data_IF_491340957476
#
_entry.id   IF_491340957476
#
_cell.length_a   1.000
_cell.length_b   1.000
_cell.length_c   1.000
_cell.angle_alpha   90.00
_cell.angle_beta   90.00
_cell.angle_gamma   90.00
#
_symmetry.space_group_name_H-M   'P 1'
#
loop_
_entity.id
_entity.type
_entity.pdbx_description
1 polymer ?
#
# COMPACT_ATOMS: atom_id res chain seq x y z
N UNK A 1 7.03 7.98 -32.33
CA UNK A 1 8.14 7.55 -31.08
C UNK A 1 7.68 7.56 -29.67
N UNK A 2 8.32 6.76 -29.05
CA UNK A 2 7.87 6.40 -27.59
C UNK A 2 9.44 6.66 -26.92
N UNK A 3 9.37 7.39 -26.03
CA UNK A 3 10.15 7.71 -25.06
C UNK A 3 10.02 6.90 -23.88
N UNK A 4 10.77 6.16 -23.02
CA UNK A 4 10.95 4.97 -21.88
C UNK A 4 12.32 5.60 -20.98
N UNK A 5 11.15 5.84 -19.80
CA UNK A 5 12.02 6.66 -18.29
C UNK A 5 12.12 5.38 -17.45
N UNK A 6 13.48 4.53 -17.16
CA UNK A 6 13.84 3.96 -16.56
C UNK A 6 13.90 4.58 -15.17
N UNK A 7 13.63 3.92 -13.72
CA UNK A 7 13.85 4.47 -12.47
C UNK A 7 13.69 5.78 -12.15
N UNK A 8 12.42 5.73 -13.36
CA UNK A 8 11.44 7.53 -12.96
C UNK A 8 10.67 7.22 -12.33
N UNK A 9 10.04 8.45 -11.46
CA UNK A 9 8.47 8.09 -10.72
C UNK A 9 8.25 9.55 -10.32
N UNK A 10 6.65 9.63 -11.15
CA UNK A 10 5.86 10.73 -11.15
C UNK A 10 5.64 11.09 -9.49
N UNK A 11 5.58 11.53 -8.97
CA UNK A 11 5.65 12.01 -7.41
C UNK A 11 4.75 13.05 -7.28
N UNK A 12 4.45 14.14 -8.25
CA UNK A 12 3.05 14.77 -8.26
C UNK A 12 2.76 15.43 -9.37
N UNK A 13 1.55 15.41 -9.19
CA UNK A 13 0.28 15.99 -10.43
C UNK A 13 -0.17 17.35 -10.10
N UNK A 14 0.12 17.99 -10.89
CA UNK A 14 -0.77 19.71 -10.44
C UNK A 14 -1.24 20.45 -12.01
N UNK A 15 -1.92 21.20 -11.51
CA UNK A 15 -2.77 21.94 -12.24
C UNK A 15 -2.57 21.92 -13.80
N UNK A 16 -3.47 21.79 -15.16
CA UNK A 16 -2.99 22.18 -16.79
C UNK A 16 -2.53 20.49 -16.71
N UNK A 17 -2.78 19.59 -16.24
CA UNK A 17 -1.61 18.23 -16.23
C UNK A 17 -0.46 18.32 -16.45
N UNK A 18 0.29 19.26 -15.81
CA UNK A 18 1.43 19.12 -15.36
C UNK A 18 2.16 17.72 -14.35
N UNK A 19 2.61 17.51 -14.61
CA UNK A 19 3.24 16.11 -14.02
C UNK A 19 5.12 17.09 -13.56
N UNK A 20 5.43 16.00 -11.88
CA UNK A 20 6.69 16.22 -11.79
C UNK A 20 7.35 14.70 -11.49
N UNK A 21 8.39 14.47 -12.28
CA UNK A 21 8.75 13.33 -12.10
C UNK A 21 10.52 13.17 -11.77
N UNK A 22 10.73 12.48 -11.32
CA UNK A 22 11.81 12.16 -10.79
C UNK A 22 13.11 10.99 -10.80
N UNK A 23 14.07 11.38 -11.53
CA UNK A 23 15.05 10.59 -12.92
C UNK A 23 15.92 10.11 -11.88
N UNK A 24 16.56 8.58 -11.31
CA UNK A 24 17.86 8.49 -10.91
C UNK A 24 18.64 7.94 -11.90
N UNK A 25 19.24 9.31 -12.63
CA UNK A 25 20.37 8.94 -13.55
C UNK A 25 22.08 8.19 -13.34
N UNK A 26 22.32 8.47 -12.09
CA UNK A 26 23.44 7.87 -11.61
C UNK A 26 23.96 6.75 -10.60
N UNK A 27 22.40 6.08 -9.93
CA UNK A 27 22.52 5.75 -8.57
C UNK A 27 23.04 4.19 -8.69
N UNK A 28 22.71 3.94 -9.93
CA UNK A 28 23.07 2.05 -10.48
C UNK A 28 24.11 1.93 -10.99
N UNK A 29 25.10 3.09 -11.15
CA UNK A 29 26.56 3.61 -12.00
C UNK A 29 27.75 2.89 -11.11
N UNK A 30 28.40 1.85 -11.13
CA UNK A 30 29.81 1.60 -10.30
C UNK A 30 30.09 2.78 -10.37
N UNK A 31 31.15 3.19 -11.82
CA UNK A 31 31.33 4.14 -11.87
C UNK A 31 30.74 5.28 -12.47
N UNK A 32 30.28 6.98 -11.94
CA UNK A 32 29.73 7.82 -12.76
C UNK A 32 30.51 8.54 -13.82
N UNK A 33 29.96 8.93 -14.91
CA UNK A 33 30.34 9.88 -15.88
C UNK A 33 30.76 11.26 -15.25
N UNK A 34 31.74 11.87 -15.64
CA UNK A 34 32.02 13.14 -15.40
C UNK A 34 30.87 13.92 -15.73
N UNK A 35 30.60 14.86 -14.89
CA UNK A 35 29.38 15.93 -15.69
C UNK A 35 28.30 14.76 -15.41
N UNK A 36 27.40 13.69 -15.26
CA UNK A 36 25.96 13.30 -15.60
C UNK A 36 25.58 13.49 -14.03
N UNK A 37 24.64 14.25 -14.50
CA UNK A 37 23.77 14.52 -12.39
C UNK A 37 23.27 13.10 -12.20
N UNK A 38 23.52 12.65 -10.50
CA UNK A 38 23.09 12.04 -10.19
C UNK A 38 21.65 11.78 -9.98
N UNK A 39 20.69 12.69 -10.47
CA UNK A 39 19.41 12.59 -10.12
C UNK A 39 18.92 13.79 -11.16
N UNK A 40 17.55 13.64 -11.66
CA UNK A 40 17.25 15.13 -12.71
C UNK A 40 15.45 15.01 -11.79
N UNK A 41 14.87 15.96 -12.09
CA UNK A 41 13.72 16.74 -11.96
C UNK A 41 13.17 16.69 -13.71
N UNK A 42 12.11 16.22 -13.73
CA UNK A 42 11.69 16.21 -14.92
C UNK A 42 9.75 17.33 -14.80
N UNK A 43 9.92 18.40 -15.63
CA UNK A 43 8.33 18.98 -15.89
C UNK A 43 7.70 18.57 -16.68
N UNK A 44 6.47 18.00 -16.93
CA UNK A 44 6.28 17.56 -17.81
C UNK A 44 4.37 17.90 -18.00
N UNK A 45 4.33 18.42 -19.15
CA UNK A 45 2.84 19.05 -19.30
C UNK A 45 2.63 18.07 -20.65
N UNK A 46 1.19 17.06 -20.41
CA UNK A 46 0.69 16.42 -21.47
C UNK A 46 -0.80 17.05 -22.12
N UNK A 47 -0.86 16.88 -22.88
CA UNK A 47 -1.80 16.68 -23.84
C UNK A 47 -2.83 15.75 -23.01
N UNK A 48 -3.00 14.81 -22.66
CA UNK A 48 -3.64 13.64 -22.27
C UNK A 48 -2.71 12.80 -21.28
N UNK A 49 -3.43 12.76 -20.16
CA UNK A 49 -2.62 11.77 -19.25
C UNK A 49 -3.15 9.99 -19.37
N UNK A 50 -2.67 9.51 -18.83
CA UNK A 50 -2.80 7.47 -18.59
C UNK A 50 -2.37 7.14 -17.07
N UNK A 51 -2.94 6.91 -16.01
CA UNK A 51 -2.35 6.45 -14.77
C UNK A 51 -2.23 5.13 -15.29
N UNK A 52 -1.69 4.65 -14.74
CA UNK A 52 -1.37 2.86 -14.60
C UNK A 52 -0.73 2.70 -13.69
N UNK A 53 -1.00 3.05 -12.46
CA UNK A 53 0.05 3.34 -10.91
C UNK A 53 -0.78 1.86 -10.03
N UNK A 54 -1.31 0.99 -10.43
CA UNK A 54 -1.08 -0.06 -9.93
C UNK A 54 -2.33 -0.04 -8.55
N UNK A 55 -1.80 -1.37 -7.70
CA UNK A 55 -2.56 -1.16 -6.53
C UNK A 55 -1.56 -1.73 -5.62
N UNK A 56 -2.27 -1.54 -4.34
CA UNK A 56 -1.22 -1.77 -2.65
C UNK A 56 -2.02 -2.65 -2.12
N UNK A 57 -1.60 -3.95 -1.75
CA UNK A 57 -1.62 -4.63 -0.48
C UNK A 57 -1.94 -4.20 0.87
N UNK A 58 -3.10 -4.49 1.03
CA UNK A 58 -3.43 -4.15 3.04
C UNK A 58 -3.37 -4.89 3.84
N UNK A 59 -2.80 -4.80 4.95
CA UNK A 59 -3.13 -5.68 5.74
C UNK A 59 -3.67 -5.92 6.24
N UNK A 60 -4.22 -7.07 7.56
CA UNK A 60 -5.50 -7.51 8.40
C UNK A 60 -4.61 -6.80 9.62
N UNK A 61 -5.00 -5.78 10.31
CA UNK A 61 -4.52 -5.47 11.54
C UNK A 61 -5.08 -6.61 12.44
N UNK A 62 -3.55 -6.88 13.34
CA UNK A 62 -3.87 -8.15 14.81
C UNK A 62 -2.78 -7.43 15.49
N UNK A 63 -2.79 -8.32 16.63
CA UNK A 63 -1.89 -8.23 17.73
C UNK A 63 -0.09 -8.15 17.56
N UNK A 64 0.40 -7.64 17.96
CA UNK A 64 2.01 -7.45 17.59
C UNK A 64 2.35 -7.92 16.04
N UNK A 65 1.54 -6.98 15.29
CA UNK A 65 2.01 -7.28 13.79
C UNK A 65 3.01 -6.15 13.63
N UNK A 66 4.00 -5.25 14.47
CA UNK A 66 4.91 -4.99 13.98
C UNK A 66 5.71 -5.92 14.40
N UNK A 67 6.03 -7.00 15.21
CA UNK A 67 7.04 -8.35 15.26
C UNK A 67 7.96 -8.26 13.61
N UNK A 68 8.88 -8.04 13.78
CA UNK A 68 9.92 -8.71 12.65
C UNK A 68 9.72 -10.28 12.29
N UNK A 69 9.18 -10.13 10.82
CA UNK A 69 8.60 -11.72 10.09
C UNK A 69 7.47 -11.66 9.76
N UNK A 70 6.87 -10.16 10.20
CA UNK A 70 5.86 -10.09 9.49
C UNK A 70 5.63 -9.45 8.45
N UNK A 71 5.10 -9.92 7.64
CA UNK A 71 5.37 -9.32 5.60
C UNK A 71 4.17 -9.26 5.28
N UNK A 72 3.63 -8.31 4.29
CA UNK A 72 2.49 -8.49 3.31
C UNK A 72 2.65 -9.94 2.49
N UNK A 73 1.90 -10.52 2.23
CA UNK A 73 1.66 -11.55 1.24
C UNK A 73 2.34 -11.62 -0.40
N UNK A 74 1.97 -10.32 -0.77
CA UNK A 74 2.42 -9.94 -1.98
C UNK A 74 4.27 -9.86 -1.88
N UNK A 75 4.82 -9.10 -0.84
CA UNK A 75 6.16 -8.91 -0.72
C UNK A 75 7.21 -10.01 -0.45
N UNK A 76 6.42 -11.18 0.29
CA UNK A 76 6.92 -12.34 0.44
C UNK A 76 6.99 -13.16 -0.81
N UNK A 77 5.94 -13.05 -1.72
CA UNK A 77 5.96 -13.74 -2.84
C UNK A 77 7.15 -13.02 -3.99
N UNK A 78 7.29 -11.57 -3.66
CA UNK A 78 8.11 -10.70 -4.33
C UNK A 78 9.43 -11.51 -4.31
N UNK A 79 9.89 -11.30 -2.88
CA UNK A 79 11.02 -12.09 -2.43
C UNK A 79 11.63 -13.18 -3.04
N UNK A 80 10.80 -14.43 -3.08
CA UNK A 80 11.01 -15.67 -3.14
C UNK A 80 10.79 -15.72 -5.26
N UNK A 81 10.51 -15.06 -6.00
CA UNK A 81 10.01 -14.67 -7.30
C UNK A 81 11.20 -14.13 -7.74
N UNK A 82 11.49 -13.03 -7.33
CA UNK A 82 12.30 -11.86 -8.27
C UNK A 82 13.83 -11.89 -7.21
N UNK A 83 13.76 -12.43 -5.93
CA UNK A 83 15.43 -12.06 -5.78
C UNK A 83 15.77 -13.12 -5.01
N UNK A 84 14.56 -14.67 -5.01
CA UNK A 84 15.25 -16.08 -5.19
C UNK A 84 15.60 -16.17 -2.78
N UNK A 85 15.03 -14.95 -2.31
CA UNK A 85 15.18 -15.28 -0.84
C UNK A 85 13.63 -15.58 -0.29
N UNK A 86 13.84 -16.85 0.64
CA UNK A 86 12.75 -17.13 1.37
C UNK A 86 12.83 -16.33 2.87
N UNK A 87 11.72 -15.68 3.04
CA UNK A 87 11.23 -14.97 4.19
C UNK A 87 11.58 -15.75 5.40
N UNK A 88 11.11 -17.22 5.19
CA UNK A 88 10.79 -17.94 6.36
C UNK A 88 10.75 -19.16 6.26
N UNK A 89 11.11 -20.31 7.06
CA UNK A 89 10.76 -21.86 6.79
C UNK A 89 10.04 -22.38 6.85
N UNK A 90 8.87 -21.91 8.18
CA UNK A 90 7.58 -22.00 8.66
C UNK A 90 6.74 -21.27 8.23
N UNK A 91 6.14 -20.62 7.03
CA UNK A 91 5.24 -19.54 7.02
C UNK A 91 4.16 -19.81 7.34
N UNK A 92 3.29 -19.02 7.94
CA UNK A 92 2.14 -18.80 7.86
C UNK A 92 1.69 -17.25 6.97
N UNK A 93 0.21 -17.93 6.50
CA UNK A 93 -0.62 -17.07 5.72
C UNK A 93 -1.42 -16.53 6.39
N UNK A 94 -1.86 -15.67 6.49
CA UNK A 94 -3.24 -15.39 6.60
C UNK A 94 -3.63 -14.25 5.95
N UNK A 95 -4.91 -14.32 5.71
CA UNK A 95 -6.03 -13.45 4.24
C UNK A 95 -7.30 -13.97 4.49
N UNK A 96 -7.91 -12.92 3.85
CA UNK A 96 -9.44 -12.81 3.93
C UNK A 96 -9.61 -12.78 2.08
N UNK A 97 -8.83 -13.68 1.25
CA UNK A 97 -8.86 -12.72 -0.19
C UNK A 97 -8.25 -14.17 -1.18
N UNK A 98 -7.91 -14.56 -2.09
CA UNK A 98 -7.67 -15.44 -3.02
C UNK A 98 -6.06 -15.18 -3.34
N UNK A 99 -6.04 -14.13 -3.61
CA UNK A 99 -4.58 -13.33 -4.01
C UNK A 99 -3.48 -14.08 -2.95
N UNK A 100 -3.39 -14.42 -1.71
CA UNK A 100 -2.61 -14.66 -0.56
C UNK A 100 -2.08 -16.07 -1.07
N UNK A 101 -2.87 -17.03 -1.85
CA UNK A 101 -2.71 -18.39 -2.13
C UNK A 101 -1.86 -18.52 -2.85
N UNK A 102 -1.59 -17.31 -3.65
CA UNK A 102 -0.49 -17.75 -4.84
C UNK A 102 0.83 -17.51 -4.30
N UNK A 103 0.86 -17.12 -2.60
CA UNK A 103 1.89 -17.15 -2.15
C UNK A 103 2.38 -18.15 -1.24
N UNK A 104 1.49 -18.88 -0.91
CA UNK A 104 1.68 -19.96 -0.55
C UNK A 104 2.01 -21.43 -1.18
N UNK A 105 1.71 -20.64 -2.39
CA UNK A 105 1.68 -21.88 -3.80
C UNK A 105 3.11 -21.34 -4.03
N UNK A 106 3.78 -20.51 -3.74
CA UNK A 106 5.02 -20.33 -4.04
C UNK A 106 5.93 -20.98 -3.18
N UNK A 107 5.65 -20.83 -1.84
CA UNK A 107 6.23 -21.24 -0.41
C UNK A 107 6.07 -23.13 -1.01
N UNK A 108 5.54 -23.34 -1.15
CA UNK A 108 5.48 -24.73 -1.59
C UNK A 108 6.62 -25.28 -3.22
N UNK A 109 6.24 -24.56 -3.71
CA UNK A 109 7.33 -24.82 -4.68
C UNK A 109 8.59 -24.89 -4.79
N UNK A 110 8.88 -24.07 -3.52
CA UNK A 110 10.15 -24.12 -3.01
C UNK A 110 10.62 -25.18 -1.83
N UNK A 111 9.64 -26.17 -1.91
CA UNK A 111 9.65 -27.31 -0.69
C UNK A 111 9.28 -27.52 0.46
N UNK A 112 8.90 -25.49 0.59
CA UNK A 112 8.50 -24.87 2.03
C UNK A 112 7.24 -25.19 2.39
N UNK A 113 6.87 -25.99 3.90
CA UNK A 113 5.23 -26.34 4.04
C UNK A 113 4.73 -24.88 4.57
N UNK A 114 3.62 -24.21 3.72
CA UNK A 114 3.04 -23.13 4.52
C UNK A 114 1.33 -23.54 4.80
N UNK A 115 0.71 -23.11 5.95
CA UNK A 115 0.09 -22.93 6.79
C UNK A 115 -1.07 -21.68 6.41
N UNK A 116 -2.08 -21.79 5.88
CA UNK A 116 -3.25 -20.58 5.38
C UNK A 116 -4.44 -20.39 6.54
N UNK A 117 -4.28 -19.55 7.11
CA UNK A 117 -5.66 -18.92 8.01
C UNK A 117 -6.35 -18.21 6.96
N UNK A 118 -7.46 -18.47 6.60
CA UNK A 118 -8.67 -17.93 5.70
C UNK A 118 -9.74 -17.22 6.64
N UNK A 119 -10.13 -16.11 7.01
CA UNK A 119 -11.23 -15.72 7.56
C UNK A 119 -12.36 -15.91 7.28
N UNK A 120 -12.70 -16.13 5.99
CA UNK A 120 -13.94 -16.54 5.30
C UNK A 120 -14.47 -17.87 5.86
N UNK A 121 -15.74 -18.20 5.61
CA UNK A 121 -15.91 -19.69 5.63
C UNK A 121 -15.35 -20.28 4.47
N UNK A 122 -15.44 -21.76 4.53
CA UNK A 122 -14.98 -22.85 3.54
C UNK A 122 -15.36 -22.92 2.10
N UNK A 123 -15.05 -22.60 1.08
CA UNK A 123 -14.82 -21.98 -0.21
C UNK A 123 -14.28 -22.47 -1.21
N UNK A 124 -14.73 -22.43 -2.57
CA UNK A 124 -13.85 -22.97 -3.40
C UNK A 124 -13.72 -21.74 -4.62
N UNK A 125 -12.30 -22.21 -4.88
CA UNK A 125 -11.41 -21.32 -6.28
C UNK A 125 -10.70 -21.82 -6.58
N UNK A 126 -9.96 -21.61 -7.92
CA UNK A 126 -9.06 -22.07 -8.79
C UNK A 126 -7.88 -22.12 -7.85
N UNK A 127 -7.49 -21.46 -6.94
CA UNK A 127 -6.51 -20.48 -6.11
C UNK A 127 -6.66 -22.08 -4.81
N UNK A 128 -8.13 -21.83 -4.69
CA UNK A 128 -7.96 -22.56 -3.01
C UNK A 128 -7.59 -23.88 -3.69
N UNK A 129 -8.34 -24.40 -4.76
CA UNK A 129 -8.44 -25.64 -5.45
C UNK A 129 -7.01 -26.54 -5.60
N UNK A 130 -6.12 -25.19 -6.48
CA UNK A 130 -4.60 -25.90 -6.71
C UNK A 130 -3.79 -25.67 -5.16
N UNK A 131 -4.47 -24.66 -3.99
CA UNK A 131 -3.40 -25.35 -2.49
C UNK A 131 -4.11 -26.52 -2.34
N UNK A 132 -5.42 -26.52 -2.15
CA UNK A 132 -5.57 -28.14 -1.82
C UNK A 132 -5.21 -29.40 -2.72
N UNK A 133 -4.98 -29.46 -3.76
CA UNK A 133 -4.51 -30.45 -3.88
C UNK A 133 -2.96 -30.89 -4.16
N UNK A 134 -2.43 -29.42 -3.43
CA UNK A 134 -1.01 -29.72 -3.45
C UNK A 134 -0.53 -29.92 -1.67
N UNK A 135 -1.69 -29.87 -1.11
CA UNK A 135 -1.88 -30.56 0.43
C UNK A 135 -1.70 -29.86 1.47
N UNK A 136 -1.87 -28.25 1.07
CA UNK A 136 -1.11 -27.43 1.75
C UNK A 136 -2.89 -27.70 2.84
N UNK A 137 -2.33 -27.12 3.93
CA UNK A 137 -3.53 -27.10 4.93
C UNK A 137 -3.64 -25.47 4.88
N UNK A 138 -5.20 -25.69 4.81
CA UNK A 138 -5.82 -24.43 5.20
C UNK A 138 -6.64 -24.81 6.25
N UNK A 139 -7.22 -23.76 7.19
CA UNK A 139 -8.01 -23.11 8.66
C UNK A 139 -8.63 -22.34 7.94
N UNK A 140 -9.98 -22.77 7.68
CA UNK A 140 -11.14 -21.63 7.57
C UNK A 140 -11.41 -21.31 8.51
N UNK A 141 -12.38 -19.66 8.47
CA UNK A 141 -12.85 -19.13 9.61
C UNK A 141 -12.03 -18.90 10.85
N UNK A 142 -10.71 -18.96 10.78
CA UNK A 142 -9.40 -18.67 11.27
C UNK A 142 -8.80 -17.35 11.49
N UNK A 143 -8.52 -17.03 12.19
CA UNK A 143 -7.72 -15.46 12.01
C UNK A 143 -6.23 -16.02 12.92
N UNK A 144 -5.10 -14.69 12.80
CA UNK A 144 -3.95 -14.37 13.44
C UNK A 144 -4.38 -13.93 14.15
N UNK A 145 -4.47 -13.77 15.83
CA UNK A 145 -5.03 -12.62 17.29
C UNK A 145 -3.68 -11.97 17.30
N UNK A 146 -2.46 -12.69 17.42
CA UNK A 146 -1.34 -12.23 17.54
C UNK A 146 -0.01 -12.70 17.48
N UNK A 147 0.95 -11.72 17.14
CA UNK A 147 2.73 -12.58 16.73
C UNK A 147 3.26 -12.73 18.05
N UNK A 148 3.86 -13.52 18.22
CA UNK A 148 4.59 -14.26 19.48
C UNK A 148 6.32 -14.00 18.98
N UNK A 149 7.17 -13.20 19.81
CA UNK A 149 9.06 -12.70 19.57
C UNK A 149 8.90 -11.85 20.27
N UNK A 150 10.35 -11.76 20.08
CA UNK A 150 10.45 -10.25 20.59
C UNK A 150 11.63 -9.91 19.27
N UNK A 151 12.57 -10.44 18.77
CA UNK A 151 13.50 -9.86 17.88
C UNK A 151 13.03 -10.04 16.23
N UNK A 152 12.21 -11.50 16.38
CA UNK A 152 12.07 -11.79 15.48
C UNK A 152 10.27 -13.15 16.13
N UNK A 153 9.40 -13.21 14.70
CA UNK A 153 8.46 -14.34 14.71
C UNK A 153 8.72 -15.29 15.11
N UNK A 154 8.29 -15.86 16.33
CA UNK A 154 8.61 -17.49 16.71
C UNK A 154 7.34 -18.55 16.67
N UNK A 155 6.26 -17.68 16.43
CA UNK A 155 5.08 -18.34 16.74
C UNK A 155 3.64 -17.45 16.62
N UNK A 156 2.95 -18.02 15.92
CA UNK A 156 1.25 -17.22 16.10
C UNK A 156 0.58 -17.74 17.42
N UNK A 157 -0.80 -16.75 17.75
CA UNK A 157 -1.82 -16.69 18.25
C UNK A 157 -2.57 -16.94 17.58
N UNK A 158 -3.30 -18.24 17.51
CA UNK A 158 -4.69 -17.96 16.30
C UNK A 158 -6.13 -18.35 17.17
N UNK A 159 -6.92 -17.83 16.32
CA UNK A 159 -8.18 -18.31 16.88
C UNK A 159 -9.19 -18.43 16.08
N UNK A 160 -10.17 -19.91 15.70
CA UNK A 160 -11.86 -19.75 15.23
C UNK A 160 -12.42 -18.15 14.99
N UNK A 161 -12.44 -17.80 14.28
CA UNK A 161 -13.40 -16.38 14.04
C UNK A 161 -14.52 -16.60 13.47
N UNK A 162 -15.73 -16.10 14.60
CA UNK A 162 -17.55 -16.39 14.23
C UNK A 162 -17.57 -15.38 12.76
N UNK A 163 -18.61 -16.06 12.22
CA UNK A 163 -19.30 -15.79 10.64
C UNK A 163 -19.40 -13.80 10.94
N UNK A 164 -19.71 -13.45 11.69
CA UNK A 164 -20.11 -11.96 12.19
C UNK A 164 -18.73 -10.94 12.54
N UNK A 165 -17.55 -11.84 12.43
CA UNK A 165 -16.36 -11.33 12.44
C UNK A 165 -15.67 -10.67 13.95
N UNK A 166 -16.44 -10.73 15.02
CA UNK A 166 -16.78 -9.88 16.21
C UNK A 166 -16.18 -10.67 17.39
N UNK A 167 -16.32 -11.97 17.29
CA UNK A 167 -15.96 -12.83 18.48
C UNK A 167 -15.24 -14.20 18.27
N UNK A 168 -14.17 -14.02 18.95
CA UNK A 168 -12.83 -15.26 18.58
C UNK A 168 -13.46 -16.67 19.71
N UNK A 169 -12.99 -17.88 19.13
CA UNK A 169 -12.80 -18.88 19.16
C UNK A 169 -11.55 -19.60 20.83
N UNK A 170 -12.12 -20.34 21.10
CA UNK A 170 -10.06 -21.01 21.56
C UNK A 170 -9.15 -20.47 21.24
N UNK A 171 -7.90 -20.14 21.42
CA UNK A 171 -6.55 -19.57 21.22
C UNK A 171 -6.43 -20.94 21.56
N UNK A 172 -5.77 -20.90 20.06
CA UNK A 172 -4.53 -22.04 19.84
C UNK A 172 -3.22 -21.33 19.73
N UNK A 173 -1.79 -21.91 19.65
CA UNK A 173 -0.19 -21.49 19.37
C UNK A 173 -0.12 -22.69 18.29
N UNK A 174 0.51 -21.53 16.90
CA UNK A 174 1.12 -22.33 16.07
C UNK A 174 2.44 -21.90 15.71
N UNK A 175 3.30 -22.80 15.99
CA UNK A 175 4.72 -22.75 15.46
C UNK A 175 4.70 -22.28 14.30
N UNK A 176 4.98 -20.89 14.03
CA UNK A 176 5.95 -19.70 12.53
C UNK A 176 6.99 -18.87 12.91
N UNK A 177 7.76 -18.80 11.79
CA UNK A 177 8.83 -18.01 11.63
C UNK A 177 8.73 -17.14 10.99
N UNK A 178 7.20 -16.75 9.87
CA UNK A 178 7.21 -15.63 9.79
C UNK A 178 5.76 -15.64 9.40
N UNK A 179 5.48 -14.59 9.52
CA UNK A 179 3.53 -14.28 9.12
C UNK A 179 3.12 -13.43 8.00
N UNK A 180 3.17 -13.57 6.72
CA UNK A 180 2.32 -13.39 5.46
C UNK A 180 1.23 -12.67 5.77
N UNK A 181 0.35 -11.87 5.60
CA UNK A 181 -0.48 -11.24 5.89
C UNK A 181 -1.44 -10.07 4.39
N UNK A 182 -2.55 -10.57 3.80
CA UNK A 182 -3.01 -9.85 2.66
C UNK A 182 -4.91 -9.75 3.42
N UNK A 183 -4.98 -8.39 3.30
CA UNK A 183 -6.57 -8.13 3.85
C UNK A 183 -6.94 -7.59 2.16
N UNK A 184 -6.39 -7.76 1.09
CA UNK A 184 -7.12 -7.36 -0.24
C UNK A 184 -5.85 -6.34 -0.74
N UNK A 185 -6.71 -5.91 -2.34
CA UNK A 185 -5.80 -4.96 -2.67
C UNK A 185 -6.19 -3.24 -2.54
N UNK A 186 -5.77 -2.13 -2.15
CA UNK A 186 -6.30 -0.63 -2.64
C UNK A 186 -5.38 0.09 -3.98
N UNK A 187 -6.42 0.18 -4.42
CA UNK A 187 -5.83 0.93 -5.93
C UNK A 187 -5.44 2.19 -5.83
N UNK A 188 -4.36 2.59 -6.25
CA UNK A 188 -2.88 3.59 -5.93
C UNK A 188 -3.70 4.87 -6.56
N UNK A 189 -4.42 5.62 -5.92
CA UNK A 189 -5.37 7.18 -6.47
C UNK A 189 -4.53 8.01 -6.29
N UNK A 190 -3.61 8.13 -5.63
CA UNK A 190 -2.78 9.28 -5.09
C UNK A 190 -2.70 10.55 -6.47
N UNK A 191 -1.80 10.16 -7.27
CA UNK A 191 -1.78 10.78 -8.50
C UNK A 191 -2.88 11.46 -9.00
N UNK A 192 -4.15 10.40 -9.21
CA UNK A 192 -5.61 11.42 -9.62
C UNK A 192 -5.93 12.06 -8.75
N UNK A 193 -5.94 11.79 -7.56
CA UNK A 193 -6.49 12.86 -6.36
C UNK A 193 -5.72 14.12 -6.70
N UNK A 194 -4.47 13.90 -6.49
CA UNK A 194 -3.39 15.37 -6.96
C UNK A 194 -4.07 16.09 -8.15
N UNK A 195 -4.31 15.50 -8.93
CA UNK A 195 -5.18 15.93 -10.26
C UNK A 195 -6.20 16.94 -10.15
N UNK A 196 -6.56 16.92 -8.49
CA UNK A 196 -7.82 17.66 -8.08
C UNK A 196 -9.61 16.57 -8.48
N UNK A 197 -8.64 15.54 -9.03
CA UNK A 197 -10.68 14.67 -8.98
C UNK A 197 -10.94 13.83 -7.94
N UNK A 198 -12.57 14.46 -7.52
CA UNK A 198 -12.85 13.92 -6.71
C UNK A 198 -12.79 11.98 -6.30
N UNK A 199 -12.58 11.34 -5.36
CA UNK A 199 -12.94 10.06 -4.92
C UNK A 199 -13.82 9.20 -5.37
N UNK A 200 -14.41 7.94 -5.57
CA UNK A 200 -15.59 7.31 -5.64
C UNK A 200 -15.21 5.82 -4.63
N UNK A 201 -16.10 5.77 -3.45
CA UNK A 201 -15.86 4.69 -2.97
C UNK A 201 -16.63 3.58 -3.83
N UNK A 202 -15.82 2.04 -4.21
CA UNK A 202 -16.52 1.16 -4.38
C UNK A 202 -16.46 0.05 -3.51
N UNK A 203 -18.08 -0.63 -3.23
CA UNK A 203 -18.40 -1.41 -2.43
C UNK A 203 -17.66 -2.44 -2.20
N UNK A 204 -17.88 -2.81 -3.90
CA UNK A 204 -17.30 -4.36 -4.16
C UNK A 204 -15.38 -4.67 -4.15
N UNK A 205 -14.74 -3.88 -4.31
CA UNK A 205 -13.43 -3.68 -3.24
C UNK A 205 -13.57 -3.20 -2.02
N UNK A 206 -14.36 -2.17 -1.64
CA UNK A 206 -14.29 -2.02 -0.13
C UNK A 206 -12.56 -1.03 -0.15
N UNK A 207 -12.97 -0.22 -1.44
CA UNK A 207 -11.76 0.84 -1.33
C UNK A 207 -12.34 1.91 -2.61
N UNK A 208 -11.61 3.21 -2.65
CA UNK A 208 -11.72 4.17 -3.18
C UNK A 208 -11.04 4.28 -4.16
N UNK A 209 -11.81 4.66 -5.46
CA UNK A 209 -10.99 4.43 -6.99
C UNK A 209 -11.22 6.02 -7.38
N UNK A 210 -10.86 6.52 -8.50
CA UNK A 210 -10.53 7.52 -9.29
C UNK A 210 -12.16 8.04 -9.66
N UNK A 211 -13.17 9.10 -9.55
CA UNK A 211 -13.91 9.19 -9.72
C UNK A 211 -14.31 10.17 -11.24
N UNK A 212 -14.87 11.47 -11.55
CA UNK A 212 -14.83 12.25 -12.90
C UNK A 212 -13.00 13.27 -12.42
N UNK A 213 -12.85 12.66 -13.75
CA UNK A 213 -11.52 13.82 -14.03
C UNK A 213 -11.81 15.50 -14.12
N UNK A 214 -10.99 15.83 -13.59
CA UNK A 214 -11.06 17.29 -13.93
C UNK A 214 -10.43 17.51 -14.75
N UNK A 215 -9.23 17.03 -14.97
CA UNK A 215 -8.03 17.33 -15.94
C UNK A 215 -8.26 16.18 -17.51
N UNK A 216 -7.56 16.43 -18.37
CA UNK A 216 -7.49 15.16 -19.43
C UNK A 216 -6.66 14.26 -18.93
N UNK A 217 -6.79 13.13 -18.06
CA UNK A 217 -6.92 12.26 -17.36
C UNK A 217 -7.50 11.13 -17.49
N UNK A 218 -6.91 10.06 -17.29
CA UNK A 218 -7.56 8.63 -17.50
C UNK A 218 -7.00 7.68 -16.71
N UNK A 219 -7.11 7.00 -15.83
CA UNK A 219 -6.87 6.07 -14.91
C UNK A 219 -7.43 4.55 -15.43
N UNK A 220 -6.47 4.02 -15.26
CA UNK A 220 -6.73 2.00 -15.99
C UNK A 220 -6.51 0.88 -14.82
N UNK A 221 -6.27 -0.55 -14.93
CA UNK A 221 -6.18 -1.51 -14.52
C UNK A 221 -6.62 -1.55 -12.85
N UNK A 222 -5.54 -1.73 -12.33
CA UNK A 222 -6.16 -2.00 -10.47
C UNK A 222 -6.36 -0.84 -10.10
N UNK A 223 -5.63 0.31 -10.69
CA UNK A 223 -5.93 1.78 -9.84
C UNK A 223 -6.81 2.28 -10.10
N UNK A 224 -7.90 1.61 -11.06
CA UNK A 224 -9.50 1.86 -11.35
C UNK A 224 -10.33 1.09 -10.73
N UNK A 225 -9.70 0.01 -9.84
CA UNK A 225 -10.26 -0.86 -9.20
C UNK A 225 -10.74 -2.29 -10.10
N UNK A 226 -10.22 -2.58 -11.14
CA UNK A 226 -9.90 -3.60 -11.87
C UNK A 226 -8.98 -4.24 -11.83
N UNK A 227 -9.07 -5.53 -10.99
CA UNK A 227 -8.11 -6.56 -10.47
C UNK A 227 -7.94 -7.93 -11.64
N UNK A 228 -9.00 -8.21 -12.16
CA UNK A 228 -9.02 -9.31 -12.98
C UNK A 228 -7.74 -9.01 -14.46
N UNK A 229 -6.99 -9.56 -14.57
CA UNK A 229 -5.92 -9.76 -15.87
C UNK A 229 -6.08 -9.03 -17.19
N UNK A 230 -7.47 -10.17 -17.73
CA UNK A 230 -8.37 -10.21 -18.67
C UNK A 230 -8.96 -8.44 -19.26
N UNK A 231 -9.51 -8.46 -18.03
CA UNK A 231 -10.76 -7.07 -17.75
C UNK A 231 -9.55 -5.85 -18.04
N UNK A 232 -8.30 -6.09 -17.28
CA UNK A 232 -7.47 -4.99 -16.87
C UNK A 232 -7.17 -4.63 -18.39
N UNK A 233 -6.20 -5.65 -19.12
CA UNK A 233 -5.48 -5.85 -20.48
C UNK A 233 -6.69 -5.00 -21.29
N UNK A 234 -8.24 -5.47 -21.42
CA UNK A 234 -8.90 -5.52 -22.85
C UNK A 234 -9.44 -3.77 -22.44
N UNK A 235 -9.64 -3.58 -21.30
CA UNK A 235 -9.96 -2.01 -20.95
C UNK A 235 -8.85 -0.95 -20.69
N UNK A 236 -7.52 -1.35 -20.51
CA UNK A 236 -6.55 -0.66 -20.99
C UNK A 236 -6.20 -0.39 -21.82
N UNK A 237 -6.39 -1.22 -23.23
CA UNK A 237 -6.43 -1.49 -24.22
C UNK A 237 -7.43 0.04 -25.36
N UNK A 238 -8.58 -0.37 -24.81
CA UNK A 238 -9.47 0.44 -25.32
C UNK A 238 -9.06 1.74 -24.75
N UNK A 239 -8.59 2.52 -23.70
CA UNK A 239 -8.75 3.03 -23.13
C UNK A 239 -7.40 3.88 -23.96
N UNK A 240 -6.43 3.27 -24.02
CA UNK A 240 -5.24 3.87 -24.92
C UNK A 240 -6.15 4.28 -26.52
N UNK A 241 -6.31 2.92 -26.79
CA UNK A 241 -7.15 3.72 -28.35
C UNK A 241 -7.23 4.61 -28.27
N UNK A 242 -8.96 5.05 -27.79
CA UNK A 242 -9.66 6.34 -27.41
C UNK A 242 -8.50 7.49 -27.48
N UNK A 243 -7.91 7.16 -26.61
CA UNK A 243 -6.58 8.00 -26.09
C UNK A 243 -5.96 8.58 -27.60
N UNK A 244 -5.22 7.76 -27.93
CA UNK A 244 -4.88 7.82 -29.49
C UNK A 244 -5.34 8.41 -30.39
N UNK A 245 -6.73 7.29 -31.24
CA UNK A 245 -7.64 8.72 -31.59
C UNK A 245 -8.15 10.07 -31.26
N UNK A 246 -7.65 10.53 -30.29
CA UNK A 246 -8.03 11.44 -29.51
C UNK A 246 -6.86 12.80 -30.24
N UNK A 247 -5.73 12.41 -30.05
CA UNK A 247 -4.52 12.41 -30.26
C UNK A 247 -4.23 12.51 -31.46
N UNK A 248 -4.52 11.81 -32.34
CA UNK A 248 -3.50 11.53 -33.90
C UNK A 248 -4.43 12.00 -34.98
N UNK A 249 -5.92 11.84 -34.09
CA UNK A 249 -7.15 11.69 -35.38
C UNK A 249 -6.82 10.42 -36.37
N UNK A 250 -5.86 9.07 -35.49
CA UNK A 250 -5.96 8.43 -36.18
C UNK A 250 -6.49 6.78 -35.91
N UNK A 251 -7.46 6.25 -36.86
CA UNK A 251 -8.43 5.71 -36.29
C UNK A 251 -7.81 3.66 -36.51
N UNK A 252 -6.38 3.71 -36.52
CA UNK A 252 -6.38 2.22 -36.74
C UNK A 252 -6.71 1.56 -35.22
N UNK A 253 -7.60 0.47 -35.45
CA UNK A 253 -7.69 -0.13 -34.44
C UNK A 253 -6.85 -1.50 -34.33
N UNK A 254 -6.61 -1.63 -33.70
CA UNK A 254 -5.55 -2.66 -33.25
C UNK A 254 -6.42 -4.10 -32.11
N UNK A 255 -5.92 -4.86 -32.94
CA UNK A 255 -6.43 -6.28 -31.58
C UNK A 255 -6.57 -6.23 -30.69
N UNK A 256 -6.84 -6.47 -29.69
CA UNK A 256 -6.79 -6.72 -28.20
C UNK A 256 -6.00 -7.51 -27.68
N UNK A 257 -4.88 -7.77 -27.07
CA UNK A 257 -4.25 -9.14 -26.39
C UNK A 257 -5.49 -10.12 -25.90
N UNK A 258 -5.61 -11.55 -26.47
CA UNK A 258 -6.47 -12.82 -25.63
C UNK A 258 -5.51 -13.32 -24.30
N UNK A 259 -5.92 -13.19 -23.11
CA UNK A 259 -5.09 -13.77 -22.22
C UNK A 259 -6.37 -14.59 -21.50
N UNK A 260 -5.86 -15.61 -21.02
CA UNK A 260 -6.75 -16.22 -20.13
C UNK A 260 -6.24 -16.22 -18.64
N UNK A 261 -7.12 -15.67 -17.66
CA UNK A 261 -6.49 -15.97 -16.63
C UNK A 261 -7.15 -16.36 -15.50
N UNK A 262 -6.80 -16.82 -14.37
CA UNK A 262 -7.44 -17.49 -13.09
C UNK A 262 -8.22 -16.03 -12.49
N UNK A 263 -9.29 -16.20 -12.35
CA UNK A 263 -10.30 -15.04 -11.85
C UNK A 263 -10.07 -14.81 -10.10
N UNK A 264 -9.74 -13.86 -9.73
CA UNK A 264 -9.95 -13.62 -8.40
C UNK A 264 -11.20 -13.09 -7.63
N UNK A 265 -11.80 -14.13 -7.27
CA UNK A 265 -12.60 -14.05 -6.12
C UNK A 265 -13.12 -14.10 -5.13
N UNK A 266 -13.61 -13.26 -4.93
CA UNK A 266 -14.07 -12.67 -3.03
C UNK A 266 -13.30 -12.69 -2.34
N UNK A 267 -13.47 -11.17 -1.63
CA UNK A 267 -12.59 -11.13 -0.44
C UNK A 267 -13.63 -10.61 0.55
N UNK A 268 -13.62 -11.33 1.94
CA UNK A 268 -13.91 -10.69 3.14
C UNK A 268 -13.88 -8.98 3.53
N UNK A 269 -14.98 -8.17 3.90
CA UNK A 269 -14.48 -6.93 4.64
C UNK A 269 -14.08 -7.43 6.31
N UNK A 270 -12.78 -7.84 5.79
CA UNK A 270 -12.21 -7.77 7.48
C UNK A 270 -11.17 -7.06 7.31
N UNK A 271 -11.08 -5.88 8.37
CA UNK A 271 -9.68 -4.87 8.48
C UNK A 271 -9.16 -5.32 9.99
N UNK A 272 -9.74 -5.46 10.70
CA UNK A 272 -8.91 -5.80 12.07
C UNK A 272 -9.43 -6.83 13.17
N UNK A 273 -8.41 -7.48 13.60
CA UNK A 273 -9.10 -8.59 14.04
C UNK A 273 -9.46 -8.52 15.77
N UNK A 274 -10.48 -8.68 16.41
CA UNK A 274 -11.25 -8.45 17.72
C UNK A 274 -9.77 -8.72 18.66
N UNK A 275 -9.62 -8.09 19.95
CA UNK A 275 -9.28 -8.75 20.93
C UNK A 275 -9.52 -9.64 21.79
N UNK A 276 -9.53 -10.88 21.91
CA UNK A 276 -9.51 -11.71 23.54
C UNK A 276 -9.65 -10.60 24.87
N UNK A 277 -10.79 -10.85 25.56
CA UNK A 277 -11.23 -10.39 26.41
C UNK A 277 -10.27 -10.42 27.70
N UNK A 278 -9.50 -9.63 28.48
CA UNK A 278 -8.10 -9.20 29.49
C UNK A 278 -6.78 -9.60 28.38
N UNK A 279 -6.82 -9.41 27.34
CA UNK A 279 -5.51 -8.75 26.55
C UNK A 279 -5.16 -7.51 26.34
N UNK A 280 -4.43 -7.26 25.97
CA UNK A 280 -3.61 -5.87 25.61
C UNK A 280 -2.64 -5.91 24.64
N UNK A 281 -2.84 -6.44 23.52
CA UNK A 281 -1.77 -6.46 22.34
C UNK A 281 -2.12 -4.85 21.64
N UNK A 282 -0.75 -4.42 21.35
CA UNK A 282 -0.61 -3.27 20.16
C UNK A 282 -1.40 -3.60 18.77
N UNK A 283 -2.20 -3.21 18.41
CA UNK A 283 -2.21 -3.27 17.02
C UNK A 283 -2.43 -2.06 16.10
N UNK A 284 -0.83 -1.90 15.52
CA UNK A 284 -0.33 -1.33 14.81
C UNK A 284 -1.34 -1.11 13.49
N UNK A 285 -1.24 0.36 12.79
CA UNK A 285 -2.39 0.88 11.56
C UNK A 285 -1.18 1.27 11.43
N UNK A 286 -0.08 2.14 11.39
CA UNK A 286 0.90 3.02 10.67
C UNK A 286 2.28 2.65 11.65
N UNK A 287 2.54 2.09 10.79
CA UNK A 287 4.37 1.33 11.40
C UNK A 287 5.15 2.38 11.16
N UNK A 288 5.25 3.33 10.06
CA UNK A 288 6.26 4.52 10.00
C UNK A 288 5.74 5.49 11.84
N UNK A 289 4.75 5.63 12.12
CA UNK A 289 4.29 6.92 12.89
C UNK A 289 3.94 6.12 14.09
N UNK A 290 4.16 4.40 14.20
CA UNK A 290 3.72 3.53 15.51
C UNK A 290 2.52 4.21 15.74
N UNK A 291 1.31 4.38 14.97
CA UNK A 291 0.13 4.68 14.98
C UNK A 291 -1.00 3.57 15.55
N UNK A 292 -1.58 2.98 16.35
CA UNK A 292 -2.06 2.12 16.68
C UNK A 292 -3.76 2.28 16.96
N UNK A 293 -4.66 0.61 17.13
CA UNK A 293 -6.03 1.20 16.90
C UNK A 293 -6.57 1.46 17.98
N UNK A 294 -5.87 1.85 19.07
CA UNK A 294 -5.80 2.20 20.77
C UNK A 294 -5.80 3.86 20.54
N UNK A 295 -4.89 4.59 19.75
CA UNK A 295 -4.58 5.97 19.37
C UNK A 295 -5.88 6.14 18.40
N UNK A 296 -6.50 5.52 17.78
CA UNK A 296 -7.35 6.51 17.10
C UNK A 296 -8.44 6.16 17.94
N UNK A 297 -9.07 5.40 19.34
CA UNK A 297 -10.14 5.19 19.56
C UNK A 297 -10.30 6.58 20.59
N UNK A 298 -8.74 6.70 21.15
CA UNK A 298 -8.10 7.88 22.09
C UNK A 298 -8.92 8.89 20.94
N UNK A 299 -8.36 9.03 20.26
CA UNK A 299 -9.04 10.68 18.87
C UNK A 299 -10.30 10.89 19.27
N UNK A 300 -10.98 10.11 19.10
CA UNK A 300 -12.20 9.42 18.90
C UNK A 300 -13.19 9.66 20.13
N UNK A 301 -12.59 9.24 21.28
CA UNK A 301 -12.94 9.51 22.59
C UNK A 301 -12.93 11.08 22.99
N UNK A 302 -11.66 11.80 22.67
CA UNK A 302 -11.71 13.05 23.25
C UNK A 302 -11.94 13.99 21.85
N UNK A 303 -13.20 13.65 21.26
CA UNK A 303 -14.09 14.15 19.90
C UNK A 303 -13.44 14.53 18.68
N UNK A 304 -12.20 13.86 18.52
CA UNK A 304 -12.36 14.51 16.85
C UNK A 304 -12.52 13.49 15.87
N UNK A 305 -13.90 13.95 15.47
CA UNK A 305 -14.40 13.00 14.58
C UNK A 305 -14.28 13.58 13.08
N UNK A 306 -13.23 14.21 12.37
CA UNK A 306 -13.17 13.99 11.45
C UNK A 306 -12.07 13.41 11.14
N UNK A 307 -11.85 12.58 9.67
CA UNK A 307 -10.63 11.56 9.49
C UNK A 307 -9.62 12.70 9.51
N UNK A 308 -9.20 14.51 8.83
CA UNK A 308 -8.35 15.06 8.52
C UNK A 308 -7.71 15.28 10.38
N UNK A 309 -8.60 15.27 11.46
CA UNK A 309 -8.25 15.74 12.46
C UNK A 309 -7.86 14.82 13.35
N UNK A 310 -8.33 13.44 13.00
CA UNK A 310 -7.89 12.02 13.74
C UNK A 310 -6.08 12.04 13.17
N UNK A 311 -6.38 12.27 11.78
CA UNK A 311 -4.40 12.20 11.07
C UNK A 311 -4.21 13.06 11.51
N UNK A 312 -4.39 14.44 12.05
CA UNK A 312 -3.27 15.22 12.39
C UNK A 312 -2.68 14.83 14.16
N UNK A 313 -4.19 14.66 15.10
CA UNK A 313 -3.87 14.24 16.46
C UNK A 313 -2.90 13.00 16.36
N UNK A 314 -3.33 11.79 15.62
CA UNK A 314 -2.39 10.87 15.51
C UNK A 314 -1.31 10.45 14.41
N UNK A 315 -1.08 11.35 13.81
CA UNK A 315 -0.29 11.29 12.74
C UNK A 315 -0.26 10.38 12.03
N UNK A 316 -1.48 9.36 11.97
CA UNK A 316 -1.67 8.41 10.75
C UNK A 316 -1.90 8.98 9.28
N UNK A 317 -0.51 8.01 8.86
CA UNK A 317 -0.43 8.46 7.27
C UNK A 317 0.22 9.98 6.81
N UNK A 318 0.97 10.41 7.81
CA UNK A 318 1.52 11.59 7.89
C UNK A 318 3.18 11.35 6.87
N UNK A 319 3.63 10.00 7.16
CA UNK A 319 4.87 9.66 6.75
C UNK A 319 5.28 9.61 5.69
N UNK A 320 6.15 9.23 4.98
CA UNK A 320 6.86 9.04 4.00
C UNK A 320 6.07 8.19 2.86
N UNK A 321 5.48 7.52 3.14
CA UNK A 321 4.39 6.28 2.26
C UNK A 321 3.20 6.91 2.03
N UNK A 322 3.05 7.94 2.90
CA UNK A 322 1.71 8.76 2.59
C UNK A 322 0.60 7.68 2.77
N UNK A 323 0.60 6.84 3.99
CA UNK A 323 -0.99 6.20 4.19
C UNK A 323 -1.02 5.00 3.34
N UNK A 324 -0.29 4.49 2.50
CA UNK A 324 -0.68 3.86 1.58
C UNK A 324 -0.95 2.60 2.02
N UNK A 325 -0.47 1.75 3.40
CA UNK A 325 -1.13 0.70 3.63
C UNK A 325 -2.38 0.76 5.31
N UNK A 326 -2.20 2.25 5.84
CA UNK A 326 -2.40 2.57 6.77
C UNK A 326 -4.19 3.18 6.66
N UNK A 327 -4.27 4.21 5.54
CA UNK A 327 -5.24 5.16 5.90
C UNK A 327 -6.40 4.15 5.60
N UNK A 328 -6.60 3.45 4.82
CA UNK A 328 -7.77 3.02 4.95
C UNK A 328 -8.40 2.19 5.77
N UNK A 329 -7.20 1.42 6.47
CA UNK A 329 -7.51 0.53 7.50
C UNK A 329 -8.58 1.49 8.62
N UNK A 330 -7.28 2.83 8.85
CA UNK A 330 -8.07 3.83 9.79
C UNK A 330 -9.29 4.73 9.77
N UNK A 331 -9.54 4.58 8.15
CA UNK A 331 -10.33 5.24 7.92
C UNK A 331 -11.68 4.16 8.31
N UNK A 332 -11.87 2.70 8.24
CA UNK A 332 -12.41 1.83 8.58
C UNK A 332 -13.13 1.92 10.18
N UNK A 333 -11.49 1.34 10.88
CA UNK A 333 -11.96 1.86 12.40
C UNK A 333 -12.73 2.99 12.90
N UNK A 334 -12.62 4.54 12.13
CA UNK A 334 -13.59 5.40 12.38
C UNK A 334 -14.29 4.96 11.99
N UNK A 335 -14.84 4.29 10.96
CA UNK A 335 -16.42 3.79 10.63
C UNK A 335 -16.78 3.29 11.39
N UNK A 336 -16.45 2.02 11.78
CA UNK A 336 -16.60 1.21 12.94
C UNK A 336 -17.67 1.44 14.38
N UNK A 337 -16.17 2.94 14.89
CA UNK A 337 -16.29 3.32 16.36
C UNK A 337 -17.24 4.19 16.23
N UNK A 338 -17.90 5.19 15.17
CA UNK A 338 -18.38 5.96 14.79
C UNK A 338 -20.03 5.33 13.97
N UNK A 339 -20.15 4.10 14.24
CA UNK A 339 -21.74 3.26 13.63
C UNK A 339 -21.63 3.60 12.19
N UNK A 340 -20.79 4.20 11.36
CA UNK A 340 -20.73 5.10 9.99
C UNK A 340 -20.59 4.08 8.89
N UNK A 341 -20.50 4.75 7.21
CA UNK A 341 -20.42 3.70 6.51
C UNK A 341 -18.46 4.82 5.77
N UNK A 342 -17.52 4.05 5.51
CA UNK A 342 -16.75 4.63 5.17
C UNK A 342 -17.08 5.67 4.07
N UNK A 343 -17.81 5.65 3.04
CA UNK A 343 -17.54 6.90 2.68
C UNK A 343 -18.07 8.63 2.78
N UNK A 344 -19.24 8.19 4.02
CA UNK A 344 -19.54 9.25 4.97
C UNK A 344 -18.42 9.74 6.21
N UNK A 345 -17.56 8.90 6.37
CA UNK A 345 -16.30 9.53 7.20
C UNK A 345 -15.33 10.15 6.21
N UNK A 346 -15.45 10.11 4.91
CA UNK A 346 -14.54 10.66 4.16
C UNK A 346 -13.06 10.40 3.94
N UNK A 347 -12.49 10.82 3.13
CA UNK A 347 -11.03 10.20 3.03
C UNK A 347 -9.34 11.64 3.11
N UNK A 348 -8.33 10.89 3.75
CA UNK A 348 -7.89 11.59 3.55
C UNK A 348 -6.95 12.84 2.12
N UNK A 349 -6.94 13.94 2.14
CA UNK A 349 -6.29 14.41 0.63
C UNK A 349 -4.76 14.36 0.80
N UNK A 350 -4.43 13.13 -0.47
CA UNK A 350 -3.24 12.84 -0.58
C UNK A 350 -2.54 14.53 -1.29
N UNK A 351 -1.44 14.74 -0.69
CA UNK A 351 -0.35 15.17 -1.11
C UNK A 351 0.90 14.90 -1.63
N UNK A 352 1.28 15.96 -2.90
CA UNK A 352 3.17 16.21 -3.21
C UNK A 352 3.62 16.16 -2.20
N UNK A 353 5.16 15.21 -1.99
CA UNK A 353 4.76 14.11 -3.04
C UNK A 353 4.69 12.41 -2.90
N UNK A 354 3.94 12.31 -3.79
CA UNK A 354 3.48 11.01 -4.19
C UNK A 354 4.24 9.71 -3.16
N UNK A 355 5.78 10.02 -3.62
CA UNK A 355 6.95 9.15 -3.59
C UNK A 355 7.85 9.92 -2.70
N UNK A 356 9.10 9.35 -1.52
CA UNK A 356 10.05 10.55 -1.51
C UNK A 356 11.12 10.79 -2.44
N UNK A 357 11.29 12.22 -2.32
CA UNK A 357 11.64 13.05 -3.51
C UNK A 357 13.34 13.44 -2.49
N UNK A 358 14.48 13.40 -2.89
CA UNK A 358 15.27 14.28 -2.43
C UNK A 358 15.30 15.55 -2.51
N UNK A 359 16.25 16.35 -1.25
CA UNK A 359 15.98 17.97 -1.39
C UNK A 359 16.71 18.25 -2.14
N UNK A 360 17.83 17.83 -3.06
CA UNK A 360 19.05 18.04 -3.49
C UNK A 360 18.14 17.83 -5.00
N UNK A 361 17.57 17.11 -5.16
CA UNK A 361 17.20 17.03 -6.83
C UNK A 361 15.94 18.59 -7.29
N UNK A 362 15.63 18.75 -5.99
CA UNK A 362 14.68 19.88 -5.87
C UNK A 362 15.33 21.16 -6.41
N UNK A 363 16.43 21.37 -5.24
CA UNK A 363 17.57 22.20 -5.28
C UNK A 363 17.84 22.43 -6.73
N UNK A 364 18.48 21.29 -7.12
CA UNK A 364 19.08 21.25 -8.65
C UNK A 364 21.00 21.90 -8.26
N UNK A 365 21.34 22.55 -9.08
CA UNK A 365 22.55 23.42 -9.00
C UNK A 365 23.10 24.46 -8.48
N UNK A 366 21.76 25.11 -8.77
CA UNK A 366 22.38 26.32 -7.87
C UNK A 366 22.31 26.24 -6.71
N UNK A 367 23.27 25.64 -5.92
CA UNK A 367 23.50 25.88 -4.25
C UNK A 367 23.88 27.02 -3.75
N UNK A 368 23.44 28.06 -3.81
CA UNK A 368 23.38 29.51 -2.93
C UNK A 368 23.84 29.91 -1.73
N UNK A 369 24.03 30.83 -1.51
CA UNK A 369 24.00 30.50 0.39
C UNK A 369 22.50 30.21 1.40
N UNK A 370 21.44 30.45 0.45
CA UNK A 370 20.15 30.43 0.97
C UNK A 370 19.97 29.21 0.92
N UNK A 371 20.28 27.78 -0.22
CA UNK A 371 20.32 26.48 -0.02
C UNK A 371 19.97 25.81 1.24
N UNK A 372 21.39 26.42 2.17
CA UNK A 372 21.09 25.80 4.02
C UNK A 372 21.35 27.47 4.43
N UNK A 373 19.67 27.66 4.92
CA UNK A 373 20.46 29.28 5.22
C UNK A 373 20.20 29.12 6.72
N UNK A 374 21.57 29.50 7.18
CA UNK A 374 21.96 29.20 8.60
C UNK A 374 21.33 30.46 9.20
N UNK A 375 20.20 30.34 10.35
CA UNK A 375 20.01 31.87 11.42
C UNK A 375 20.60 32.02 11.95
N UNK A 376 21.30 32.87 12.15
CA UNK A 376 21.63 32.72 13.88
C UNK A 376 21.05 33.86 14.69
N UNK A 377 20.69 33.61 16.10
CA UNK A 377 20.31 34.45 17.00
C UNK A 377 21.09 35.72 16.98
N UNK A 378 20.84 36.67 17.31
CA UNK A 378 21.35 37.88 18.20
C UNK A 378 22.72 37.64 19.21
N UNK A 379 22.46 36.12 19.56
CA UNK A 379 23.87 35.41 20.62
C UNK A 379 24.46 34.91 20.12
N UNK A 380 23.86 34.75 18.79
CA UNK A 380 25.11 33.45 18.64
C UNK A 380 26.81 33.70 18.27
N UNK A 381 26.99 34.64 17.76
CA UNK A 381 28.75 34.90 18.48
C UNK A 381 29.08 35.11 19.54
N UNK A 382 28.06 35.27 20.04
CA UNK A 382 28.60 35.35 21.86
C UNK A 382 28.99 33.81 22.57
N UNK A 383 28.15 32.95 21.80
CA UNK A 383 27.77 31.65 21.73
C UNK A 383 29.07 30.66 21.52
N UNK A 384 29.56 31.14 20.15
CA UNK A 384 30.71 31.06 19.09
C UNK A 384 31.79 31.11 20.16
N UNK A 385 32.06 32.45 20.56
CA UNK A 385 33.22 32.86 21.48
C UNK A 385 33.43 32.15 22.66
N UNK A 386 32.53 31.94 23.08
CA UNK A 386 31.99 30.44 24.08
C UNK A 386 32.59 29.47 23.88
N UNK A 387 32.93 28.90 23.24
CA UNK A 387 32.51 27.75 22.71
C UNK A 387 31.53 26.31 22.99
N UNK A 388 30.60 27.35 22.84
CA UNK A 388 29.08 26.75 22.80
C UNK A 388 29.01 25.38 21.96
N UNK A 389 28.16 24.07 22.40
CA UNK A 389 27.80 23.11 21.66
C UNK A 389 26.98 23.66 20.88
N UNK A 390 26.85 23.56 19.51
CA UNK A 390 25.87 23.90 18.43
C UNK A 390 25.31 22.26 17.57
N UNK A 391 24.39 21.77 18.01
CA UNK A 391 23.18 20.67 17.61
C UNK A 391 22.55 20.95 15.89
#
# INVERSE_FOLDING_TARGET
NVIVKNRSQVFGYYDHNMMVMFERTGDHLKEKPKYTPRQRLWYIRAKEVLLSTGSIERPIVFGNNDTPGVFLSAAAKEYIKVYGVLVGKKPLIFTNNDSAYETALEFKKQGVEPIILDTREEQSSELIDAAKNQNIQIKFSHAVVAANGYKKVKSAQIAHISSDKRNLGKIEKINCDCICVSGFWTPTIHLSSQSGNKTKFDEKIDAFVPGKSKQNETTVGSASGIFNLEETISTSFEKGYQLSKKITNNDNKVSVPQVSEKKFTNHDKFWCVPLPDKKNFKRFLDFQNDVTVSDIELALREGYRSIEHVKRYTTLGMATDQGKTSNLNGLQLVSDVENKVVPSVGHTTFRPPYTPVSIGAIVGREIGKHSKPTRKSPMHSWHEKNNAVFV
#
